data_IF_549423962925
#
_entry.id   IF_549423962925
#
_cell.length_a   1.000
_cell.length_b   1.000
_cell.length_c   1.000
_cell.angle_alpha   90.00
_cell.angle_beta   90.00
_cell.angle_gamma   90.00
#
_symmetry.space_group_name_H-M   'P 1'
#
loop_
_entity.id
_entity.type
_entity.pdbx_description
1 polymer ?
#
# COMPACT_ATOMS: atom_id res chain seq x y z
N UNK A 1 33.76 -17.92 -36.22
CA UNK A 1 33.95 -16.77 -35.46
C UNK A 1 33.20 -15.41 -34.80
N UNK A 2 31.99 -15.78 -34.32
CA UNK A 2 31.25 -14.76 -33.75
C UNK A 2 32.13 -13.67 -32.53
N UNK A 3 32.22 -12.53 -32.93
CA UNK A 3 33.09 -10.93 -32.76
C UNK A 3 32.12 -11.00 -31.09
N UNK A 4 32.56 -11.53 -29.99
CA UNK A 4 31.88 -11.17 -28.79
C UNK A 4 31.66 -9.46 -28.93
N UNK A 5 30.51 -8.61 -29.30
CA UNK A 5 29.63 -7.59 -29.36
C UNK A 5 29.49 -6.67 -27.78
N UNK A 6 30.77 -6.64 -27.20
CA UNK A 6 30.54 -5.57 -25.87
C UNK A 6 29.70 -4.23 -26.72
N UNK A 7 28.28 -4.20 -25.99
CA UNK A 7 27.23 -3.43 -26.04
C UNK A 7 27.09 -2.32 -24.65
N UNK A 8 26.91 -1.28 -25.05
CA UNK A 8 26.15 -0.43 -23.58
C UNK A 8 25.08 -0.64 -23.67
N UNK A 9 23.87 -1.47 -22.20
CA UNK A 9 22.76 -1.36 -22.22
C UNK A 9 22.67 -0.59 -20.81
N UNK A 10 21.11 -0.22 -20.98
CA UNK A 10 20.74 1.22 -20.59
C UNK A 10 20.24 -0.10 -19.03
N UNK A 11 20.55 0.06 -17.48
CA UNK A 11 20.12 -0.23 -16.88
C UNK A 11 20.13 0.50 -15.68
N UNK A 12 18.02 1.12 -15.82
CA UNK A 12 18.13 2.17 -14.45
C UNK A 12 18.30 3.56 -15.08
N UNK A 13 19.04 4.35 -14.60
CA UNK A 13 19.47 5.70 -14.61
C UNK A 13 21.07 5.63 -15.09
N UNK A 14 21.63 4.46 -15.36
CA UNK A 14 23.23 4.15 -15.62
C UNK A 14 22.91 3.19 -17.08
N UNK A 15 24.09 3.27 -17.53
CA UNK A 15 24.91 2.52 -19.05
C UNK A 15 25.19 1.42 -18.24
N UNK A 16 25.27 0.16 -19.10
CA UNK A 16 26.54 -0.82 -18.39
C UNK A 16 27.10 -1.51 -19.72
N UNK A 17 28.30 -1.59 -19.60
CA UNK A 17 28.32 -2.92 -20.53
C UNK A 17 28.09 -3.87 -20.55
N UNK A 18 27.79 -4.47 -21.64
CA UNK A 18 26.91 -5.95 -21.85
C UNK A 18 27.99 -6.83 -22.03
N UNK A 19 28.84 -8.15 -21.40
CA UNK A 19 29.43 -8.89 -22.33
C UNK A 19 28.63 -10.55 -22.54
N UNK A 20 27.05 -10.36 -22.66
CA UNK A 20 26.18 -11.39 -22.81
C UNK A 20 26.58 -11.80 -24.53
N UNK A 21 26.68 -12.94 -24.49
CA UNK A 21 26.63 -13.87 -26.03
C UNK A 21 25.03 -14.02 -26.56
N UNK A 22 24.23 -13.77 -25.85
CA UNK A 22 22.92 -14.01 -25.92
C UNK A 22 22.01 -12.55 -25.91
N UNK A 23 21.21 -12.49 -26.83
CA UNK A 23 20.22 -11.54 -26.94
C UNK A 23 19.65 -11.61 -25.45
N UNK A 24 18.93 -10.51 -24.92
CA UNK A 24 18.02 -10.46 -23.19
C UNK A 24 16.85 -10.83 -24.35
N UNK A 25 16.34 -11.69 -23.67
CA UNK A 25 14.62 -12.06 -24.22
C UNK A 25 13.40 -11.31 -23.59
N UNK A 26 13.47 -10.84 -22.04
CA UNK A 26 12.91 -11.09 -20.85
C UNK A 26 13.75 -9.40 -20.59
N UNK A 27 13.33 -8.50 -19.72
CA UNK A 27 13.73 -7.78 -19.79
C UNK A 27 13.94 -8.42 -17.81
N UNK A 28 14.56 -7.87 -16.79
CA UNK A 28 15.25 -8.08 -15.52
C UNK A 28 13.39 -7.86 -15.19
N UNK A 29 12.55 -8.59 -13.91
CA UNK A 29 11.60 -7.68 -13.14
C UNK A 29 11.94 -7.09 -12.07
N UNK A 30 11.81 -6.37 -11.62
CA UNK A 30 11.16 -5.45 -11.00
C UNK A 30 10.96 -6.01 -9.46
N UNK A 31 12.38 -5.97 -8.50
CA UNK A 31 12.19 -6.88 -7.40
C UNK A 31 11.60 -6.04 -6.37
N UNK A 32 10.98 -5.18 -6.38
CA UNK A 32 10.17 -4.37 -5.05
C UNK A 32 8.54 -4.24 -5.94
N UNK A 33 8.20 -4.59 -7.15
CA UNK A 33 6.70 -4.39 -8.21
C UNK A 33 5.55 -4.77 -6.87
N UNK A 34 6.32 -6.23 -5.97
CA UNK A 34 5.03 -6.25 -5.17
C UNK A 34 4.71 -5.55 -4.21
N UNK A 35 6.12 -5.36 -3.45
CA UNK A 35 5.74 -4.24 -2.33
C UNK A 35 5.00 -2.96 -2.63
N UNK A 36 5.60 -2.26 -4.04
CA UNK A 36 4.97 -0.78 -4.33
C UNK A 36 3.23 -1.06 -4.75
N UNK A 37 3.32 -2.43 -5.26
CA UNK A 37 1.79 -2.14 -6.58
C UNK A 37 0.49 -3.18 -5.14
N UNK A 38 0.80 -3.60 -4.09
CA UNK A 38 0.39 -3.82 -2.85
C UNK A 38 -0.09 -2.36 -1.83
N UNK A 39 0.95 -1.39 -1.55
CA UNK A 39 0.46 -0.50 -1.35
C UNK A 39 -0.08 0.94 -2.07
N UNK A 40 -0.04 0.82 -3.39
CA UNK A 40 -0.93 1.36 -4.49
C UNK A 40 -2.20 1.19 -4.26
N UNK A 41 -2.55 -0.53 -4.86
CA UNK A 41 -3.60 -1.22 -3.97
C UNK A 41 -4.26 -0.54 -2.38
N UNK A 42 -3.34 -0.92 -1.54
CA UNK A 42 -4.09 -0.50 -0.15
C UNK A 42 -4.61 1.02 -0.27
N UNK A 43 -4.11 2.09 -0.63
CA UNK A 43 -4.20 3.74 -0.52
C UNK A 43 -5.18 3.77 -1.46
N UNK A 44 -5.94 2.64 -2.65
CA UNK A 44 -6.81 2.91 -3.51
C UNK A 44 -8.27 2.25 -3.12
N UNK A 45 -7.89 1.29 -3.56
CA UNK A 45 -9.29 0.29 -3.01
C UNK A 45 -9.36 -0.26 -1.28
N UNK A 46 -8.02 -0.81 -1.07
CA UNK A 46 -8.07 -1.51 -0.02
C UNK A 46 -8.57 -0.63 1.06
N UNK A 47 -7.64 1.12 1.43
CA UNK A 47 -8.67 1.90 2.17
C UNK A 47 -10.56 2.11 2.22
N UNK A 48 -10.77 2.21 0.63
CA UNK A 48 -12.30 2.45 0.59
C UNK A 48 -12.98 1.23 1.35
N UNK A 49 -12.00 -0.09 1.16
CA UNK A 49 -12.91 -1.53 1.55
C UNK A 49 -12.84 -1.16 3.20
N UNK A 50 -12.22 -0.85 3.78
CA UNK A 50 -12.33 -0.30 5.41
C UNK A 50 -13.34 0.52 5.55
N UNK A 51 -13.08 1.13 5.03
CA UNK A 51 -14.53 2.55 5.04
C UNK A 51 -15.81 1.89 5.05
N UNK A 52 -15.92 1.43 3.75
CA UNK A 52 -17.38 1.04 3.48
C UNK A 52 -17.73 0.07 4.51
N UNK A 53 -16.97 -0.89 4.58
CA UNK A 53 -17.07 -2.43 6.01
C UNK A 53 -17.60 -1.57 7.15
N UNK A 54 -16.83 -0.51 7.95
CA UNK A 54 -17.45 -0.14 8.89
C UNK A 54 -18.59 0.87 8.80
N UNK A 55 -18.64 1.17 7.39
CA UNK A 55 -19.92 2.39 7.36
C UNK A 55 -21.10 1.21 7.02
N UNK A 56 -22.51 1.83 7.75
CA UNK A 56 -22.40 2.97 8.64
C UNK A 56 -22.37 2.40 10.21
N UNK A 57 -22.35 3.42 10.31
CA UNK A 57 -22.10 3.34 12.28
C UNK A 57 -23.25 4.32 12.45
N UNK A 58 -24.14 3.06 13.49
CA UNK A 58 -25.47 3.25 13.95
C UNK A 58 -25.74 3.43 15.45
N UNK A 59 -26.38 4.59 16.10
CA UNK A 59 -26.48 4.98 17.06
C UNK A 59 -27.28 3.37 18.03
N UNK A 60 -27.27 3.35 18.87
CA UNK A 60 -28.19 2.44 19.68
C UNK A 60 -29.44 2.75 19.37
N UNK A 61 -30.35 3.63 19.47
CA UNK A 61 -31.88 4.30 19.24
C UNK A 61 -31.56 4.30 17.59
N UNK A 62 -30.87 3.89 16.84
CA UNK A 62 -31.16 3.97 15.32
C UNK A 62 -31.00 5.22 14.70
N UNK A 63 -30.99 6.08 15.48
CA UNK A 63 -31.70 7.76 14.85
C UNK A 63 -30.37 8.54 14.11
N UNK A 64 -29.40 8.09 14.76
CA UNK A 64 -27.88 8.74 14.20
C UNK A 64 -27.31 7.77 13.28
N UNK A 65 -27.18 7.99 12.49
CA UNK A 65 -26.10 7.16 11.43
C UNK A 65 -25.03 8.08 10.98
N UNK A 66 -24.02 7.38 11.01
CA UNK A 66 -23.02 7.85 10.60
C UNK A 66 -22.12 7.17 8.88
N UNK A 67 -22.13 7.73 8.10
CA UNK A 67 -21.27 7.38 7.14
C UNK A 67 -20.09 7.55 6.90
N UNK A 68 -19.31 7.34 6.29
CA UNK A 68 -17.65 7.44 5.71
C UNK A 68 -17.80 7.65 4.10
N UNK A 69 -17.43 8.76 3.72
CA UNK A 69 -17.24 8.97 1.86
C UNK A 69 -16.31 9.15 1.50
N UNK A 70 -15.84 10.25 0.83
CA UNK A 70 -14.17 10.04 0.40
C UNK A 70 -13.49 10.40 1.36
N UNK A 71 -12.12 9.72 1.09
CA UNK A 71 -10.95 9.89 1.62
C UNK A 71 -10.19 10.22 0.85
N UNK A 72 -8.72 11.38 1.53
CA UNK A 72 -7.76 11.79 1.26
C UNK A 72 -6.43 12.24 1.77
N UNK A 73 -5.52 11.79 1.34
CA UNK A 73 -4.35 11.46 1.92
C UNK A 73 -3.62 12.89 1.02
N UNK A 74 -3.28 14.04 2.51
CA UNK A 74 -2.80 15.03 2.02
C UNK A 74 -1.43 14.90 2.18
N UNK A 75 -0.37 14.92 0.51
CA UNK A 75 0.96 14.50 0.44
C UNK A 75 2.00 16.46 0.92
N UNK A 76 0.72 17.20 0.30
CA UNK A 76 1.21 18.64 0.51
C UNK A 76 1.67 19.00 2.32
N UNK A 77 0.95 18.11 3.04
CA UNK A 77 1.17 18.50 4.99
C UNK A 77 2.61 17.93 4.87
N UNK A 78 3.41 17.21 4.27
CA UNK A 78 3.64 16.39 4.97
C UNK A 78 5.08 17.22 5.91
N UNK A 79 5.38 17.13 7.21
CA UNK A 79 6.23 17.90 7.83
C UNK A 79 7.68 17.73 7.96
N UNK A 80 8.33 16.35 7.47
CA UNK A 80 9.90 16.20 7.47
C UNK A 80 9.93 15.63 6.24
N UNK A 81 11.49 16.04 5.87
CA UNK A 81 11.63 15.08 4.52
C UNK A 81 12.44 13.66 4.92
N UNK A 82 12.22 12.79 4.21
CA UNK A 82 12.84 11.14 4.10
C UNK A 82 14.06 11.89 4.89
N UNK A 83 14.88 12.34 5.22
CA UNK A 83 16.48 12.66 5.57
C UNK A 83 16.11 12.90 7.09
N UNK A 84 15.24 13.99 7.01
CA UNK A 84 14.83 14.90 8.32
C UNK A 84 14.33 13.90 9.20
N UNK A 85 13.40 12.78 8.65
CA UNK A 85 12.41 11.75 9.36
C UNK A 85 14.18 11.03 10.18
N UNK A 86 15.07 10.63 9.49
CA UNK A 86 16.11 9.69 9.54
C UNK A 86 16.87 10.55 10.90
N UNK A 87 17.10 11.51 11.04
CA UNK A 87 18.04 11.92 11.93
C UNK A 87 17.29 12.44 13.35
N UNK A 88 16.02 12.61 13.13
CA UNK A 88 15.15 13.33 14.36
C UNK A 88 14.08 12.17 14.52
N UNK A 89 14.08 11.10 14.39
CA UNK A 89 13.79 9.84 14.89
C UNK A 89 12.51 10.05 14.69
N UNK A 90 11.67 10.54 13.55
CA UNK A 90 10.69 10.87 13.25
C UNK A 90 9.70 9.62 12.16
N UNK A 91 8.73 9.47 11.75
CA UNK A 91 8.10 8.84 10.92
C UNK A 91 7.84 9.65 9.73
N UNK A 92 7.64 9.21 8.61
CA UNK A 92 7.98 9.97 7.10
C UNK A 92 5.73 9.80 6.98
N UNK A 93 5.42 10.30 7.15
CA UNK A 93 3.73 10.48 6.99
C UNK A 93 3.29 11.36 6.29
N UNK A 94 2.08 10.75 5.85
CA UNK A 94 0.88 12.12 5.60
C UNK A 94 -0.22 12.23 6.09
N UNK A 95 -1.22 13.24 6.36
CA UNK A 95 -2.20 13.36 7.20
C UNK A 95 -3.36 12.71 6.55
N UNK A 96 -4.47 11.79 6.61
CA UNK A 96 -5.43 10.94 6.15
C UNK A 96 -6.40 11.51 6.73
N UNK A 97 -6.95 12.33 5.54
CA UNK A 97 -8.75 12.91 5.75
C UNK A 97 -9.80 12.49 5.10
N UNK A 98 -11.33 12.63 6.16
CA UNK A 98 -11.73 11.82 5.81
C UNK A 98 -13.28 12.14 5.67
N UNK A 99 -14.43 12.66 4.75
CA UNK A 99 -15.27 13.51 4.47
C UNK A 99 -16.59 12.12 5.19
N UNK A 100 -17.12 12.79 6.26
CA UNK A 100 -18.15 12.45 7.13
C UNK A 100 -19.31 12.91 6.99
N UNK A 101 -20.39 11.73 6.61
CA UNK A 101 -21.91 12.29 7.02
C UNK A 101 -22.64 11.39 8.03
N UNK A 102 -23.18 12.72 9.20
CA UNK A 102 -24.16 12.20 9.95
C UNK A 102 -25.20 12.63 9.59
N UNK A 103 -25.99 11.65 9.78
CA UNK A 103 -27.49 11.75 9.25
C UNK A 103 -28.48 11.53 10.86
N UNK A 104 -29.04 12.58 11.62
CA UNK A 104 -30.16 12.64 11.87
C UNK A 104 -31.51 12.58 12.03
N UNK A 105 -32.21 10.99 12.16
CA UNK A 105 -33.17 10.42 11.29
C UNK A 105 -34.90 11.40 11.86
N UNK A 106 -34.28 12.05 13.21
CA UNK A 106 -35.58 12.22 13.91
C UNK A 106 -35.83 13.72 13.20
N UNK A 107 -34.76 14.95 12.78
CA UNK A 107 -34.91 16.23 12.69
C UNK A 107 -34.56 16.07 10.41
N UNK A 108 -33.86 14.71 10.21
CA UNK A 108 -33.91 14.78 9.10
C UNK A 108 -32.70 15.58 8.24
N UNK A 109 -32.04 15.66 9.31
CA UNK A 109 -30.81 16.74 9.12
C UNK A 109 -29.70 16.16 8.63
N UNK A 110 -28.85 16.63 7.56
CA UNK A 110 -27.63 16.03 7.47
C UNK A 110 -26.25 16.96 7.20
N UNK A 111 -25.35 16.48 8.29
CA UNK A 111 -24.23 17.32 8.35
C UNK A 111 -22.82 16.67 8.13
N UNK A 112 -22.46 17.27 6.87
CA UNK A 112 -21.13 16.99 6.18
C UNK A 112 -19.94 17.72 6.88
N UNK A 113 -18.74 16.72 7.28
CA UNK A 113 -17.34 17.65 7.39
C UNK A 113 -16.55 16.66 7.39
N UNK A 114 -15.61 17.00 6.86
CA UNK A 114 -14.15 16.62 6.77
C UNK A 114 -13.13 15.98 8.25
N UNK A 115 -12.98 15.37 8.58
CA UNK A 115 -12.56 14.64 9.69
C UNK A 115 -10.60 14.43 9.59
N UNK A 116 -9.87 14.69 10.32
CA UNK A 116 -8.89 13.63 10.63
C UNK A 116 -8.59 12.87 11.36
N UNK A 117 -8.23 11.64 10.84
CA UNK A 117 -8.27 10.02 10.91
C UNK A 117 -7.31 9.88 11.65
N UNK A 118 -5.87 10.43 11.18
CA UNK A 118 -4.47 10.26 11.67
C UNK A 118 -3.14 10.33 10.21
N UNK A 119 -1.91 9.61 10.78
CA UNK A 119 -1.19 10.09 9.66
C UNK A 119 -0.49 8.60 9.02
N UNK A 120 -0.91 8.38 8.09
CA UNK A 120 -0.62 7.40 7.18
C UNK A 120 1.14 7.67 6.80
N UNK A 121 1.42 6.12 7.12
CA UNK A 121 2.97 6.17 6.83
C UNK A 121 3.14 6.31 5.45
N UNK A 122 4.19 7.26 4.44
CA UNK A 122 4.45 6.96 3.29
C UNK A 122 5.31 5.71 2.44
N UNK A 123 5.46 5.40 1.68
CA UNK A 123 6.27 4.59 1.23
C UNK A 123 7.47 5.30 0.35
N UNK A 124 8.74 5.00 0.61
CA UNK A 124 9.44 5.62 -0.49
C UNK A 124 10.04 5.02 -1.40
N UNK A 125 10.61 5.69 -2.47
CA UNK A 125 11.25 4.97 -3.95
C UNK A 125 11.35 3.91 -3.83
N UNK A 126 12.06 3.34 -3.04
CA UNK A 126 12.72 2.29 -2.57
C UNK A 126 12.33 1.20 -2.43
N UNK A 127 10.75 1.68 -1.90
CA UNK A 127 9.72 0.72 -1.38
C UNK A 127 9.68 0.40 0.19
N UNK A 128 10.53 1.34 1.02
CA UNK A 128 10.77 0.94 1.98
C UNK A 128 9.75 2.05 3.22
N UNK A 129 9.62 1.76 4.23
CA UNK A 129 9.02 2.88 5.44
C UNK A 129 9.99 3.52 6.23
N UNK A 130 10.18 5.06 6.82
CA UNK A 130 10.71 5.57 7.42
C UNK A 130 9.76 5.60 8.62
N UNK A 131 10.08 4.96 10.02
CA UNK A 131 8.91 4.51 10.77
C UNK A 131 10.19 4.92 12.29
N UNK A 132 9.90 6.54 13.23
CA UNK A 132 10.82 6.05 14.22
C UNK A 132 11.90 6.44 13.75
N UNK A 133 12.28 7.09 12.53
CA UNK A 133 13.78 7.00 12.22
C UNK A 133 14.66 5.78 11.44
N UNK A 134 14.11 4.85 11.77
CA UNK A 134 13.93 3.45 11.04
C UNK A 134 13.26 3.33 10.06
N UNK A 135 14.25 2.77 8.82
CA UNK A 135 13.96 2.43 7.74
C UNK A 135 13.46 1.23 7.64
N UNK A 136 12.12 0.86 6.99
CA UNK A 136 11.62 -0.61 7.70
C UNK A 136 11.27 -0.77 6.46
N UNK A 137 11.50 -2.78 5.91
CA UNK A 137 10.46 -3.24 4.26
C UNK A 137 9.61 -4.11 5.23
N UNK A 138 8.15 -3.66 4.59
CA UNK A 138 7.39 -5.21 4.49
C UNK A 138 7.49 -6.93 4.06
N UNK A 139 7.86 -7.31 4.68
CA UNK A 139 8.24 -8.76 4.30
C UNK A 139 7.06 -9.11 3.72
N UNK A 140 6.60 -9.92 2.15
CA UNK A 140 5.66 -10.89 1.57
C UNK A 140 5.99 -12.08 2.91
N UNK A 141 4.85 -12.63 3.30
CA UNK A 141 5.02 -13.87 3.72
C UNK A 141 3.97 -14.82 2.96
N UNK A 142 4.20 -16.29 3.06
CA UNK A 142 3.80 -17.36 2.33
C UNK A 142 2.78 -17.99 3.41
N UNK A 143 1.63 -17.66 3.39
CA UNK A 143 0.76 -18.66 3.86
C UNK A 143 -0.18 -19.33 3.82
N UNK A 144 -0.31 -20.87 4.39
CA UNK A 144 -0.96 -21.84 3.65
C UNK A 144 -2.68 -21.49 3.39
N UNK A 145 -3.21 -21.80 2.22
CA UNK A 145 -4.34 -21.44 1.87
C UNK A 145 -5.37 -22.53 2.68
N UNK A 146 -6.35 -21.84 3.19
CA UNK A 146 -7.57 -23.01 3.89
C UNK A 146 -7.82 -24.13 3.51
N UNK A 147 -7.91 -24.96 3.46
CA UNK A 147 -8.25 -25.99 2.71
C UNK A 147 -8.45 -27.32 3.24
N UNK A 148 -9.31 -27.99 2.54
CA UNK A 148 -9.80 -29.94 3.39
C UNK A 148 -8.60 -30.77 2.64
N UNK A 149 -7.45 -31.23 2.75
CA UNK A 149 -7.55 -32.68 1.69
C UNK A 149 -8.11 -34.09 2.36
N UNK A 150 -8.78 -34.92 1.41
CA UNK A 150 -8.82 -35.89 1.64
C UNK A 150 -8.06 -37.01 1.14
N UNK A 151 -7.75 -37.43 2.10
CA UNK A 151 -6.65 -38.36 0.78
C UNK A 151 -7.57 -40.07 1.46
N UNK A 152 -7.48 -40.02 0.12
CA UNK A 152 -8.91 -41.97 0.22
C UNK A 152 -7.69 -43.18 0.22
N UNK A 153 -7.14 -43.76 1.08
CA UNK A 153 -6.39 -44.83 0.83
C UNK A 153 -7.48 -46.53 0.88
N UNK A 154 -7.22 -46.79 -0.57
CA UNK A 154 -7.40 -47.92 -0.81
C UNK A 154 -6.66 -48.61 -0.06
N UNK A 155 -7.80 -49.49 1.53
CA UNK A 155 -7.11 -50.78 1.19
C UNK A 155 -7.47 -51.91 0.54
N UNK A 156 -6.08 -52.24 -0.33
CA UNK A 156 -6.65 -53.61 -0.64
C UNK A 156 -6.43 -55.00 0.35
N UNK A 157 -7.40 -55.85 0.04
CA UNK A 157 -7.78 -56.80 1.00
C UNK A 157 -6.10 -57.74 0.70
#
# INVERSE_FOLDING_TARGET
MEKNRIRPVKSGRTFRMSYSKSNEVLEIPNLIAIQKDSYQWFLGDGLKEVFDDISPIVDFSGNLELRFGKFRLCPDEIKHTIEECKERDATYSAPLKVEVRLHNKETDTIKEHEIYIGDLPLMTDTGSFVINGAERVIVSQLVRSPGIILLSTIIRP
#
